data_IF_330250090307
#
_entry.id   IF_330250090307
#
_cell.length_a   1.000
_cell.length_b   1.000
_cell.length_c   1.000
_cell.angle_alpha   90.00
_cell.angle_beta   90.00
_cell.angle_gamma   90.00
#
_symmetry.space_group_name_H-M   'P 1'
#
loop_
_entity.id
_entity.type
_entity.pdbx_description
1 polymer ?
#
# COMPACT_ATOMS: atom_id res chain seq x y z
N UNK A 1 -5.47 1.42 11.62
CA UNK A 1 -6.71 2.26 10.86
C UNK A 1 -7.77 0.97 10.87
N UNK A 2 -8.73 1.72 10.32
CA UNK A 2 -10.50 0.84 9.88
C UNK A 2 -10.18 0.07 8.89
N UNK A 3 -10.84 -1.24 9.11
CA UNK A 3 -10.25 -2.19 8.02
C UNK A 3 -11.38 -3.46 8.31
N UNK A 4 -11.87 -4.57 7.87
CA UNK A 4 -12.94 -5.82 8.24
C UNK A 4 -12.55 -6.09 9.46
N UNK A 5 -13.29 -6.08 9.95
CA UNK A 5 -12.73 -6.94 11.94
C UNK A 5 -14.31 -7.12 12.14
N UNK A 6 -14.41 -8.18 12.84
CA UNK A 6 -15.87 -8.84 13.19
C UNK A 6 -16.82 -8.36 14.24
N UNK A 7 -15.96 -7.26 14.70
CA UNK A 7 -16.61 -6.13 15.46
C UNK A 7 -17.96 -4.96 14.28
N UNK A 8 -17.26 -4.75 13.25
CA UNK A 8 -18.16 -3.82 11.89
C UNK A 8 -18.28 -4.52 11.05
N UNK A 9 -17.89 -5.89 10.90
CA UNK A 9 -18.08 -6.28 9.80
C UNK A 9 -19.82 -6.74 9.73
N UNK A 10 -21.04 -6.07 8.71
CA UNK A 10 -22.36 -6.67 8.40
C UNK A 10 -22.13 -7.53 7.68
N UNK A 11 -22.64 -8.62 8.33
CA UNK A 11 -22.79 -9.68 7.54
C UNK A 11 -24.01 -9.65 6.43
N UNK A 12 -24.04 -10.10 5.44
CA UNK A 12 -25.52 -10.31 4.30
C UNK A 12 -26.30 -10.78 4.78
N UNK A 13 -27.39 -10.85 4.46
CA UNK A 13 -28.70 -11.17 4.07
C UNK A 13 -28.13 -13.16 3.86
N UNK A 14 -29.47 -14.10 4.24
CA UNK A 14 -28.33 -15.45 4.35
C UNK A 14 -29.09 -15.91 2.89
N UNK A 15 -29.60 -15.35 1.91
CA UNK A 15 -29.48 -15.74 1.15
C UNK A 15 -28.65 -15.33 0.04
N UNK A 16 -27.23 -15.17 0.80
CA UNK A 16 -26.13 -14.93 -0.33
C UNK A 16 -25.52 -15.38 1.09
N UNK A 17 -24.26 -16.76 -0.43
CA UNK A 17 -23.21 -17.32 0.14
C UNK A 17 -21.89 -16.63 -0.22
N UNK A 18 -20.80 -16.54 0.32
CA UNK A 18 -19.52 -15.62 0.41
C UNK A 18 -18.75 -17.10 -0.84
N UNK A 19 -18.48 -17.04 -1.64
CA UNK A 19 -17.69 -18.07 -2.32
C UNK A 19 -16.09 -17.24 -2.52
N UNK A 20 -15.72 -16.52 -2.55
CA UNK A 20 -14.28 -15.80 -3.03
C UNK A 20 -14.28 -14.67 -2.03
N UNK A 21 -13.08 -14.18 -2.00
CA UNK A 21 -12.21 -12.64 -1.10
C UNK A 21 -11.33 -12.18 -1.41
N UNK A 22 -11.16 -11.61 -2.38
CA UNK A 22 -9.72 -10.30 -2.64
C UNK A 22 -9.58 -9.16 -2.02
N UNK A 23 -8.12 -9.43 -0.67
CA UNK A 23 -8.42 -8.33 -0.14
C UNK A 23 -6.90 -7.85 -1.01
N UNK A 24 -6.71 -6.10 -0.57
CA UNK A 24 -5.46 -5.50 -1.62
C UNK A 24 -5.05 -4.38 0.06
N UNK A 25 -4.22 -4.61 0.71
CA UNK A 25 -3.50 -3.88 1.71
C UNK A 25 -2.30 -2.84 1.20
N UNK A 26 -2.13 -1.51 1.59
CA UNK A 26 -1.08 -0.87 1.94
C UNK A 26 -0.28 -1.63 3.33
N UNK A 27 1.19 -1.77 3.05
CA UNK A 27 1.86 -1.98 3.78
C UNK A 27 1.72 -1.14 5.48
N UNK A 28 2.22 -2.25 6.48
CA UNK A 28 2.37 -1.51 7.63
C UNK A 28 2.89 -0.54 8.18
N UNK A 29 2.69 0.43 9.52
CA UNK A 29 3.78 1.14 9.86
C UNK A 29 5.23 0.29 9.87
N UNK A 30 6.25 1.53 9.26
CA UNK A 30 7.58 1.67 8.48
C UNK A 30 8.30 2.95 9.13
N UNK A 31 9.60 2.78 9.32
CA UNK A 31 10.68 3.73 9.34
C UNK A 31 10.64 4.36 7.65
N UNK A 32 10.33 6.03 7.72
CA UNK A 32 10.30 6.51 6.84
C UNK A 32 10.98 5.91 5.69
N UNK A 33 10.80 6.37 4.14
CA UNK A 33 12.32 6.23 2.59
C UNK A 33 12.98 6.88 3.63
N UNK A 34 14.48 6.63 3.20
CA UNK A 34 15.59 6.65 3.60
C UNK A 34 15.90 8.75 2.55
N UNK A 35 15.48 8.65 1.35
CA UNK A 35 15.23 9.49 0.29
C UNK A 35 14.71 10.47 1.24
N UNK A 36 13.35 10.36 2.05
CA UNK A 36 12.54 10.82 2.85
C UNK A 36 12.79 11.56 4.18
N UNK A 37 14.64 11.62 4.81
CA UNK A 37 15.01 11.89 5.94
C UNK A 37 15.34 13.16 5.59
N UNK A 38 15.35 14.09 6.85
CA UNK A 38 16.04 14.96 7.12
C UNK A 38 17.46 15.35 6.90
N UNK A 39 18.51 16.19 6.64
CA UNK A 39 20.12 16.11 6.53
C UNK A 39 20.25 15.55 7.73
N UNK A 40 19.81 15.74 8.90
CA UNK A 40 19.80 15.55 10.73
C UNK A 40 18.73 15.36 11.21
N UNK A 41 18.43 14.28 11.50
CA UNK A 41 16.91 13.76 12.55
C UNK A 41 17.27 14.03 14.30
N UNK A 42 16.78 14.63 14.74
CA UNK A 42 16.56 14.81 15.96
C UNK A 42 16.17 13.18 17.45
N UNK A 43 15.88 12.72 16.50
CA UNK A 43 14.99 11.31 17.28
C UNK A 43 15.72 10.16 16.87
N UNK A 44 15.97 9.23 17.34
CA UNK A 44 16.15 7.86 17.00
C UNK A 44 15.06 6.65 16.28
N UNK A 45 15.88 5.97 15.79
CA UNK A 45 14.97 4.49 15.39
C UNK A 45 16.16 3.60 15.65
N UNK A 46 15.40 2.35 16.60
CA UNK A 46 16.20 1.26 17.12
C UNK A 46 15.66 -0.29 16.30
N UNK A 47 16.55 -0.67 15.73
CA UNK A 47 15.79 -2.10 15.38
C UNK A 47 16.76 -3.47 15.74
N UNK A 48 17.14 -3.09 17.07
CA UNK A 48 18.10 -3.87 17.66
C UNK A 48 16.39 -5.35 17.95
N UNK A 49 16.93 -6.67 17.07
CA UNK A 49 16.31 -7.65 17.07
C UNK A 49 14.81 -7.66 16.88
N UNK A 50 15.03 -6.45 15.85
CA UNK A 50 13.34 -6.07 14.78
C UNK A 50 14.03 -5.84 13.42
N UNK A 51 15.00 -6.47 12.69
CA UNK A 51 15.51 -6.83 11.87
C UNK A 51 14.38 -7.82 10.47
N UNK A 52 14.76 -7.56 9.70
CA UNK A 52 14.08 -8.52 8.38
C UNK A 52 14.98 -9.88 8.43
N UNK A 53 14.28 -11.14 8.01
CA UNK A 53 14.99 -12.34 7.87
C UNK A 53 15.23 -12.58 6.66
N UNK A 54 16.77 -13.05 6.20
CA UNK A 54 17.39 -13.07 5.12
C UNK A 54 17.89 -14.16 5.05
N UNK A 55 17.61 -15.33 3.74
CA UNK A 55 17.93 -16.59 3.39
C UNK A 55 17.14 -17.26 2.41
N UNK A 56 17.77 -18.26 1.96
CA UNK A 56 17.02 -19.65 1.46
C UNK A 56 16.99 -20.37 2.37
N UNK A 57 15.70 -21.30 1.83
CA UNK A 57 15.38 -22.58 2.72
C UNK A 57 15.36 -23.24 1.26
N UNK A 58 15.59 -24.72 1.28
CA UNK A 58 15.62 -25.76 0.84
C UNK A 58 14.20 -26.13 0.91
N UNK A 59 13.52 -27.59 -0.03
CA UNK A 59 12.07 -28.12 0.73
C UNK A 59 12.63 -29.47 1.73
N UNK A 60 13.49 -29.62 1.03
CA UNK A 60 14.35 -31.04 2.12
C UNK A 60 15.80 -31.00 1.90
N UNK A 61 15.84 -31.93 2.97
CA UNK A 61 17.40 -32.15 3.17
C UNK A 61 18.76 -31.16 3.88
N UNK A 62 19.80 -31.15 3.71
CA UNK A 62 20.16 -29.69 4.68
C UNK A 62 20.31 -28.31 4.32
N UNK A 63 19.68 -28.17 2.92
CA UNK A 63 19.12 -27.16 2.84
C UNK A 63 17.56 -27.09 3.52
N UNK A 64 16.95 -27.84 4.06
CA UNK A 64 15.98 -27.23 4.83
C UNK A 64 16.09 -27.07 6.71
N UNK A 65 17.15 -27.50 6.79
CA UNK A 65 17.81 -26.70 8.28
C UNK A 65 19.07 -25.93 8.01
N UNK A 66 18.62 -24.66 7.58
CA UNK A 66 19.83 -23.38 7.99
C UNK A 66 19.12 -22.47 8.61
N UNK A 67 20.71 -21.34 9.00
CA UNK A 67 20.11 -20.54 10.19
C UNK A 67 19.04 -19.52 9.18
N UNK A 68 18.39 -19.05 10.20
CA UNK A 68 18.03 -17.37 10.22
C UNK A 68 19.27 -16.44 10.38
N UNK A 69 19.08 -15.48 8.93
CA UNK A 69 20.22 -14.58 9.30
C UNK A 69 19.06 -12.93 9.68
N UNK A 70 19.41 -12.36 10.20
CA UNK A 70 18.80 -10.81 10.81
C UNK A 70 20.24 -10.31 10.07
N UNK A 71 19.24 -8.98 9.29
CA UNK A 71 20.41 -7.51 9.54
C UNK A 71 20.02 -6.69 10.46
N UNK A 72 21.13 -6.00 10.74
CA UNK A 72 21.23 -4.91 11.07
C UNK A 72 22.19 -3.68 10.80
N UNK A 73 21.79 -2.26 10.26
CA UNK A 73 22.08 -1.25 10.16
C UNK A 73 23.51 -1.06 10.58
N UNK A 74 24.70 -0.59 10.04
CA UNK A 74 25.15 0.80 11.46
C UNK A 74 26.02 1.42 10.00
N UNK A 75 26.32 2.47 10.61
CA UNK A 75 27.61 3.44 10.14
C UNK A 75 28.73 3.70 10.74
N UNK A 76 29.61 3.73 9.97
CA UNK A 76 31.30 3.66 10.56
C UNK A 76 31.47 5.22 10.36
N UNK A 77 31.68 5.77 11.25
CA UNK A 77 32.55 7.38 11.10
C UNK A 77 33.92 7.29 10.46
N UNK A 78 34.48 6.15 10.72
CA UNK A 78 35.64 6.06 9.62
C UNK A 78 35.67 6.05 8.57
N UNK A 79 34.45 5.81 7.84
CA UNK A 79 34.25 5.92 6.22
C UNK A 79 34.20 7.10 5.55
N UNK A 80 35.10 7.58 4.59
CA UNK A 80 34.85 9.08 4.48
C UNK A 80 33.41 9.51 3.40
N UNK A 81 32.63 8.56 3.43
CA UNK A 81 30.92 8.46 2.68
C UNK A 81 30.22 8.68 3.73
N UNK A 82 30.36 8.70 4.78
CA UNK A 82 29.61 9.00 5.99
C UNK A 82 29.11 9.78 6.52
N UNK A 83 29.44 10.88 5.45
CA UNK A 83 28.85 12.58 5.72
C UNK A 83 28.34 13.35 4.18
N UNK A 84 28.61 12.32 3.33
CA UNK A 84 28.72 12.83 1.70
C UNK A 84 26.95 12.28 1.68
N UNK A 85 26.18 11.68 2.39
CA UNK A 85 24.74 11.60 1.96
C UNK A 85 24.47 11.65 3.74
N UNK A 86 23.61 12.71 3.83
CA UNK A 86 23.24 13.34 5.36
C UNK A 86 23.22 12.17 6.40
N UNK A 87 23.38 12.51 7.16
CA UNK A 87 23.29 11.74 8.57
C UNK A 87 22.28 11.24 9.16
N UNK A 88 21.09 11.91 8.72
CA UNK A 88 19.79 11.01 8.62
C UNK A 88 19.17 10.58 9.85
N UNK A 89 19.09 10.09 10.53
CA UNK A 89 19.20 9.25 11.87
C UNK A 89 20.28 8.73 12.33
N UNK A 90 20.84 9.95 13.09
CA UNK A 90 22.33 9.24 13.84
C UNK A 90 22.22 8.60 15.26
N UNK A 91 22.92 7.03 14.73
CA UNK A 91 23.19 6.38 16.09
C UNK A 91 21.75 5.02 15.53
N UNK A 92 21.29 5.71 14.36
CA UNK A 92 19.88 4.15 14.44
C UNK A 92 20.91 3.11 13.42
N UNK A 93 20.14 1.93 13.92
CA UNK A 93 20.96 0.67 13.50
C UNK A 93 19.37 -0.02 12.47
N UNK A 94 18.56 1.28 12.20
CA UNK A 94 17.51 -0.01 11.13
C UNK A 94 17.75 0.37 9.40
N UNK A 95 16.98 -0.23 9.08
CA UNK A 95 17.13 -0.13 7.28
C UNK A 95 16.25 0.92 6.94
N UNK A 96 16.23 1.16 5.97
CA UNK A 96 15.27 2.52 5.92
C UNK A 96 14.74 2.39 4.38
N UNK A 97 13.68 2.04 3.92
CA UNK A 97 12.70 2.01 4.74
C UNK A 97 12.45 0.31 5.50
N UNK A 98 11.77 0.22 6.42
CA UNK A 98 11.72 -1.36 7.21
C UNK A 98 10.55 -1.24 7.85
N UNK A 99 9.61 -2.68 7.89
CA UNK A 99 8.37 -2.23 8.80
C UNK A 99 9.27 -2.86 10.16
N UNK A 100 8.37 -1.83 11.40
CA UNK A 100 8.69 -1.68 12.63
C UNK A 100 8.27 -2.79 13.51
N UNK A 101 8.44 -3.36 14.69
CA UNK A 101 8.08 -4.03 15.42
C UNK A 101 6.74 -4.23 15.09
N UNK A 102 6.11 -2.65 15.50
CA UNK A 102 4.98 -2.35 15.86
C UNK A 102 3.86 -2.50 14.74
N UNK A 103 4.90 -2.24 13.61
CA UNK A 103 4.02 -2.42 11.76
C UNK A 103 3.99 -4.18 11.68
N UNK A 104 4.39 -5.07 12.48
CA UNK A 104 4.48 -6.52 12.48
C UNK A 104 3.49 -6.82 13.16
N UNK A 105 3.28 -5.84 14.35
CA UNK A 105 1.89 -6.61 15.32
C UNK A 105 1.11 -6.16 15.04
N UNK A 106 0.90 -4.77 14.22
CA UNK A 106 0.10 -4.69 13.25
C UNK A 106 -0.67 -5.36 12.12
N UNK A 107 0.06 -5.77 11.25
CA UNK A 107 -0.10 -6.91 10.35
C UNK A 107 -0.48 -8.10 11.08
N UNK A 108 -0.32 -8.63 12.08
CA UNK A 108 -0.80 -10.05 12.47
C UNK A 108 -1.60 -9.44 13.13
N UNK A 109 -2.82 -8.58 13.63
CA UNK A 109 -3.75 -8.05 14.08
C UNK A 109 -4.52 -8.07 12.82
N UNK A 110 -4.08 -7.38 11.46
CA UNK A 110 -4.86 -7.14 10.73
C UNK A 110 -5.28 -8.77 10.20
N UNK A 111 -4.41 -9.77 9.92
CA UNK A 111 -4.48 -10.90 9.97
C UNK A 111 -5.31 -11.63 10.45
N UNK A 112 -5.46 -11.59 11.95
CA UNK A 112 -6.20 -12.19 13.19
C UNK A 112 -7.78 -11.49 12.66
N UNK A 113 -8.04 -10.63 12.51
CA UNK A 113 -9.16 -9.54 12.26
C UNK A 113 -10.08 -9.88 10.59
N UNK A 114 -9.30 -10.42 9.84
CA UNK A 114 -9.52 -11.44 8.72
C UNK A 114 -9.90 -12.42 9.00
N UNK A 115 -8.95 -13.41 10.05
CA UNK A 115 -9.12 -14.64 9.76
C UNK A 115 -10.70 -15.15 10.61
N UNK A 116 -11.07 -14.14 11.70
CA UNK A 116 -12.33 -14.14 12.34
C UNK A 116 -13.38 -13.60 11.64
N UNK A 117 -13.21 -13.06 10.60
CA UNK A 117 -14.46 -12.93 9.52
C UNK A 117 -14.42 -13.82 8.59
N UNK A 118 -13.57 -14.01 8.33
CA UNK A 118 -13.67 -14.95 6.90
C UNK A 118 -13.29 -16.41 6.44
N UNK A 119 -12.73 -17.21 7.69
CA UNK A 119 -12.14 -18.40 7.51
C UNK A 119 -13.50 -19.12 7.39
N UNK A 120 -13.88 -19.29 9.00
CA UNK A 120 -15.73 -19.70 8.88
C UNK A 120 -16.22 -19.78 7.98
N UNK A 121 -16.46 -18.28 7.31
CA UNK A 121 -17.08 -18.03 5.99
C UNK A 121 -17.22 -19.01 4.50
N UNK A 122 -15.30 -18.92 4.22
CA UNK A 122 -14.99 -19.63 3.30
C UNK A 122 -14.76 -20.92 3.14
N UNK A 123 -14.53 -21.79 4.88
CA UNK A 123 -14.05 -22.97 5.34
C UNK A 123 -12.90 -22.53 4.55
N UNK A 124 -11.65 -22.06 5.05
CA UNK A 124 -10.51 -21.60 5.15
C UNK A 124 -9.82 -22.52 7.01
N UNK A 125 -8.81 -23.49 6.24
CA UNK A 125 -7.99 -23.76 7.59
C UNK A 125 -7.47 -22.99 7.65
N UNK A 126 -6.74 -23.49 9.28
CA UNK A 126 -6.34 -22.37 10.18
C UNK A 126 -4.67 -22.93 9.76
N UNK A 127 -4.04 -23.63 8.90
CA UNK A 127 -3.11 -23.64 8.44
C UNK A 127 -3.11 -23.43 6.96
N UNK A 128 -2.21 -22.73 6.57
CA UNK A 128 -1.92 -22.13 4.83
C UNK A 128 -1.90 -23.59 4.47
N UNK A 129 -3.36 -23.55 3.31
CA UNK A 129 -3.16 -24.08 2.55
C UNK A 129 -3.35 -23.66 0.74
N UNK A 130 -2.46 -23.52 0.15
CA UNK A 130 -1.62 -22.64 -1.11
C UNK A 130 -2.48 -23.14 -2.27
N UNK A 131 -4.11 -24.44 -1.75
CA UNK A 131 -5.18 -24.45 -3.16
C UNK A 131 -6.22 -23.83 -2.55
N UNK A 132 -6.42 -23.08 -1.73
CA UNK A 132 -7.27 -22.36 -0.99
C UNK A 132 -7.05 -20.84 -1.10
N UNK A 133 -5.87 -20.78 -0.85
CA UNK A 133 -5.48 -19.19 -0.06
C UNK A 133 -4.18 -18.88 -0.76
N UNK A 134 -4.15 -17.69 -1.42
CA UNK A 134 -2.88 -17.09 -2.22
C UNK A 134 -2.71 -15.47 -1.53
N UNK A 135 -1.27 -15.46 -1.15
CA UNK A 135 -0.72 -14.23 -0.67
C UNK A 135 0.54 -13.95 -1.92
N UNK A 136 0.08 -12.20 -2.24
CA UNK A 136 0.87 -11.80 -3.26
C UNK A 136 1.59 -10.17 -2.87
N UNK A 137 2.84 -10.87 -2.73
CA UNK A 137 3.57 -9.31 -2.48
C UNK A 137 4.07 -8.50 -3.73
N UNK A 138 4.66 -7.14 -3.84
CA UNK A 138 5.33 -6.61 -4.64
C UNK A 138 6.81 -7.13 -4.36
N UNK A 139 7.88 -6.31 -5.42
CA UNK A 139 8.95 -6.75 -5.40
C UNK A 139 9.90 -5.66 -4.65
N UNK A 140 9.40 -4.90 -3.89
CA UNK A 140 9.79 -4.25 -2.51
C UNK A 140 9.56 -5.27 -1.20
N UNK A 141 10.95 -5.31 -0.79
CA UNK A 141 10.57 -5.98 0.73
C UNK A 141 10.07 -5.52 1.74
N UNK A 142 9.27 -4.88 1.82
CA UNK A 142 8.34 -4.05 3.06
C UNK A 142 7.51 -4.89 3.06
N UNK A 143 6.75 -5.22 2.07
CA UNK A 143 5.58 -6.41 1.39
C UNK A 143 5.15 -7.32 1.88
N UNK A 144 6.57 -7.92 1.67
CA UNK A 144 7.11 -9.41 2.55
C UNK A 144 7.33 -9.64 3.55
N UNK A 145 7.40 -8.61 4.36
CA UNK A 145 7.75 -8.18 6.06
C UNK A 145 6.46 -7.86 6.47
N UNK A 146 5.41 -7.42 5.77
CA UNK A 146 3.99 -7.45 6.56
C UNK A 146 3.52 -8.89 6.23
N UNK A 147 3.55 -9.53 4.76
CA UNK A 147 3.02 -10.64 4.47
C UNK A 147 3.43 -11.83 5.62
N UNK A 148 4.57 -11.76 6.07
CA UNK A 148 5.18 -12.65 7.56
C UNK A 148 4.30 -12.71 8.80
N UNK A 149 3.99 -11.07 9.45
CA UNK A 149 3.05 -10.76 10.29
C UNK A 149 1.32 -11.50 10.06
N UNK A 150 0.97 -10.63 8.96
CA UNK A 150 -0.38 -11.38 8.26
C UNK A 150 -0.84 -13.07 8.04
N UNK A 151 0.29 -13.15 7.20
CA UNK A 151 0.15 -14.83 7.47
C UNK A 151 -0.02 -15.73 8.79
N UNK A 152 0.96 -15.04 9.71
CA UNK A 152 0.65 -15.37 11.15
C UNK A 152 -0.43 -15.42 11.61
N UNK A 153 -1.47 -14.50 11.42
CA UNK A 153 -2.23 -13.87 11.74
C UNK A 153 -3.61 -14.34 11.41
N UNK A 154 -3.55 -14.85 9.44
CA UNK A 154 -4.33 -15.14 9.22
C UNK A 154 -4.56 -16.62 8.82
N UNK A 155 -3.45 -17.39 9.37
CA UNK A 155 -3.14 -18.86 9.05
C UNK A 155 -2.81 -19.27 11.07
N UNK A 156 -2.88 -19.06 11.80
CA UNK A 156 -2.33 -19.64 12.82
C UNK A 156 -1.95 -20.59 13.40
N UNK A 157 -2.20 -21.87 13.08
CA UNK A 157 -1.65 -22.89 13.17
C UNK A 157 -0.83 -23.81 11.83
N UNK A 158 -0.66 -22.21 11.00
CA UNK A 158 1.05 -22.61 9.87
C UNK A 158 2.09 -22.65 11.16
N UNK A 159 2.86 -24.04 11.26
CA UNK A 159 4.02 -23.83 12.27
C UNK A 159 5.09 -22.91 11.78
N UNK A 160 6.02 -22.16 12.02
CA UNK A 160 6.60 -21.07 11.90
C UNK A 160 8.14 -21.96 11.27
N UNK A 161 8.34 -23.00 11.63
CA UNK A 161 9.32 -23.80 10.47
C UNK A 161 8.69 -24.24 8.98
N UNK A 162 7.39 -24.43 8.89
CA UNK A 162 7.16 -24.15 7.39
C UNK A 162 6.75 -22.89 6.93
N UNK A 163 7.28 -22.69 5.82
CA UNK A 163 8.19 -21.07 5.03
C UNK A 163 6.15 -21.15 4.08
N UNK A 164 5.47 -19.94 4.63
CA UNK A 164 4.31 -19.77 3.60
C UNK A 164 4.92 -19.00 2.53
N UNK A 165 4.65 -20.00 1.54
CA UNK A 165 5.28 -19.33 -0.10
C UNK A 165 4.18 -18.50 -0.12
N UNK A 166 4.85 -17.33 -0.42
CA UNK A 166 3.96 -15.88 -1.48
C UNK A 166 4.39 -16.04 -2.69
N UNK A 167 3.85 -14.69 -3.60
CA UNK A 167 3.50 -15.16 -5.03
C UNK A 167 4.03 -13.72 -5.30
N UNK A 168 4.65 -13.28 -6.34
CA UNK A 168 5.52 -11.78 -6.67
C UNK A 168 5.34 -12.29 -8.20
N UNK A 169 4.95 -10.65 -8.93
CA UNK A 169 5.61 -10.85 -10.76
C UNK A 169 6.75 -10.52 -10.62
N UNK A 170 7.13 -10.41 -11.75
CA UNK A 170 8.34 -9.94 -11.95
C UNK A 170 8.65 -8.57 -12.13
N UNK A 171 9.90 -7.50 -12.03
CA UNK A 171 9.46 -6.20 -11.54
C UNK A 171 9.07 -5.32 -13.03
N UNK A 172 9.63 -6.17 -13.84
CA UNK A 172 9.28 -5.26 -15.34
C UNK A 172 7.47 -5.02 -15.61
N UNK A 173 6.95 -6.16 -14.99
CA UNK A 173 5.36 -6.49 -15.49
C UNK A 173 4.84 -6.73 -14.15
N UNK A 174 5.44 -5.92 -13.44
CA UNK A 174 4.07 -6.10 -11.63
C UNK A 174 3.21 -5.17 -11.49
N UNK A 175 1.87 -5.59 -11.68
CA UNK A 175 0.65 -4.89 -11.45
C UNK A 175 0.22 -4.31 -10.43
N UNK A 176 1.07 -4.47 -9.45
CA UNK A 176 0.35 -4.39 -8.06
C UNK A 176 1.48 -3.68 -7.75
N UNK A 177 2.62 -3.29 -8.01
CA UNK A 177 3.54 -2.12 -7.93
C UNK A 177 3.49 -1.06 -9.27
N UNK A 178 2.22 -1.37 -9.79
CA UNK A 178 2.30 -1.10 -11.43
C UNK A 178 3.74 -0.60 -12.09
N UNK A 179 4.92 -1.15 -12.32
CA UNK A 179 5.97 -1.38 -12.95
C UNK A 179 6.13 -1.48 -14.04
N UNK A 180 5.01 -1.85 -14.56
CA UNK A 180 5.13 -1.91 -16.10
C UNK A 180 5.17 -1.03 -16.93
N UNK A 181 5.37 -0.68 -17.99
CA UNK A 181 5.54 0.53 -18.90
C UNK A 181 4.17 1.14 -19.53
N UNK A 182 4.11 2.40 -19.11
CA UNK A 182 2.94 2.97 -20.25
C UNK A 182 3.22 4.24 -20.37
N UNK A 183 4.12 4.90 -21.79
CA UNK A 183 4.48 5.81 -21.54
C UNK A 183 3.15 7.33 -21.70
N UNK A 184 1.96 6.65 -22.08
CA UNK A 184 1.17 7.40 -22.32
C UNK A 184 0.31 7.51 -20.70
N UNK A 185 0.24 7.09 -19.83
CA UNK A 185 0.17 7.17 -18.24
C UNK A 185 1.41 8.15 -17.87
N UNK A 186 2.38 7.96 -18.17
CA UNK A 186 3.46 8.74 -17.52
C UNK A 186 3.09 10.17 -18.16
N UNK A 187 2.61 10.04 -19.59
CA UNK A 187 2.34 11.65 -20.03
C UNK A 187 1.12 12.27 -19.24
N UNK A 188 0.46 11.66 -19.08
CA UNK A 188 -0.60 12.06 -18.50
C UNK A 188 -0.70 12.62 -17.45
N UNK A 189 -0.11 11.98 -16.35
CA UNK A 189 0.37 12.12 -15.17
C UNK A 189 1.22 13.74 -15.39
N UNK A 190 2.49 13.89 -16.26
CA UNK A 190 3.06 14.54 -16.53
C UNK A 190 2.29 16.16 -16.91
N UNK A 191 1.23 15.64 -17.55
CA UNK A 191 0.54 17.17 -18.60
C UNK A 191 -0.38 17.70 -17.08
N UNK A 192 -0.55 17.46 -15.50
CA UNK A 192 -1.51 17.98 -14.98
C UNK A 192 -0.79 18.05 -14.07
N UNK A 193 0.62 17.86 -13.32
CA UNK A 193 1.74 17.90 -12.62
C UNK A 193 2.62 18.47 -12.90
N UNK A 194 3.79 18.65 -11.67
CA UNK A 194 5.44 19.49 -12.35
C UNK A 194 5.13 21.35 -12.54
N UNK A 195 5.29 21.48 -13.71
CA UNK A 195 4.95 22.90 -14.02
C UNK A 195 3.89 23.45 -14.30
N UNK A 196 2.44 22.49 -14.00
CA UNK A 196 1.65 22.92 -14.73
C UNK A 196 0.90 23.85 -13.45
N UNK A 197 -0.08 24.84 -13.21
CA UNK A 197 -0.10 26.30 -12.73
C UNK A 197 -1.43 25.20 -12.13
N UNK A 198 -2.00 24.87 -12.20
CA UNK A 198 -3.31 24.30 -11.00
C UNK A 198 -2.26 23.63 -10.15
N UNK A 199 -1.31 22.27 -10.32
CA UNK A 199 -0.37 22.17 -9.88
C UNK A 199 0.39 22.33 -8.86
N UNK A 200 1.03 23.97 -9.37
CA UNK A 200 1.98 24.35 -8.46
C UNK A 200 1.31 25.62 -7.33
N UNK A 201 -0.09 25.91 -7.63
CA UNK A 201 -0.73 27.04 -6.85
C UNK A 201 -0.51 26.75 -5.37
N UNK A 202 -1.37 25.04 -4.93
CA UNK A 202 -0.88 24.37 -3.66
C UNK A 202 0.70 25.23 -3.05
N UNK A 203 1.47 24.54 -3.74
CA UNK A 203 2.94 24.84 -3.59
C UNK A 203 3.71 26.39 -3.08
N UNK A 204 2.85 27.14 -3.83
CA UNK A 204 3.30 28.63 -3.68
C UNK A 204 2.17 29.06 -2.67
N UNK A 205 1.13 28.72 -2.67
CA UNK A 205 0.26 29.02 -1.08
C UNK A 205 1.33 28.81 0.00
N UNK A 206 1.88 26.82 0.07
CA UNK A 206 2.23 26.70 0.94
C UNK A 206 3.45 27.28 1.26
N UNK A 207 4.40 28.50 0.65
CA UNK A 207 6.08 28.86 0.65
C UNK A 207 6.21 28.97 2.18
N UNK A 208 5.81 29.77 2.83
CA UNK A 208 5.69 29.82 4.02
C UNK A 208 5.87 28.72 5.16
N UNK A 209 5.30 27.91 5.14
CA UNK A 209 5.17 26.68 5.59
C UNK A 209 6.90 26.13 5.20
N UNK A 210 6.40 25.67 3.68
CA UNK A 210 8.31 25.49 3.53
C UNK A 210 9.22 26.00 4.21
N UNK A 211 9.30 27.66 4.08
CA UNK A 211 10.74 28.16 4.48
C UNK A 211 10.42 27.79 6.09
N UNK A 212 9.40 27.29 6.74
CA UNK A 212 9.73 26.58 8.23
C UNK A 212 10.12 25.53 7.92
N UNK A 213 9.82 24.51 7.14
CA UNK A 213 10.23 23.51 7.06
C UNK A 213 11.46 22.92 6.90
N UNK A 214 12.16 23.69 5.95
CA UNK A 214 13.52 24.18 5.33
C UNK A 214 14.41 24.36 6.40
N UNK A 215 14.30 25.23 7.30
CA UNK A 215 15.00 25.62 8.36
C UNK A 215 15.00 24.54 9.46
N UNK A 216 13.65 24.10 9.54
CA UNK A 216 13.60 23.09 10.64
C UNK A 216 15.07 21.82 10.17
N UNK A 217 14.51 21.58 8.71
CA UNK A 217 14.86 20.01 8.17
C UNK A 217 16.49 20.31 7.22
N UNK A 218 16.68 20.93 7.83
CA UNK A 218 18.14 21.47 6.60
C UNK A 218 18.17 21.23 5.60
N UNK A 219 16.82 21.18 4.41
CA UNK A 219 17.04 21.11 3.02
C UNK A 219 16.95 22.38 2.59
N UNK A 220 17.72 22.25 1.31
CA UNK A 220 17.69 24.01 0.59
C UNK A 220 16.19 23.87 -0.24
N UNK A 221 15.98 25.06 -0.54
CA UNK A 221 14.56 25.76 -1.12
C UNK A 221 14.90 24.97 -2.88
N UNK A 222 16.20 24.88 -3.58
CA UNK A 222 16.61 24.42 -4.45
C UNK A 222 16.65 23.20 -4.45
N UNK A 223 15.93 22.02 -3.90
CA UNK A 223 16.80 21.05 -3.51
C UNK A 223 16.45 20.39 -5.50
N UNK A 224 16.99 18.78 -5.47
CA UNK A 224 17.25 18.43 -6.86
C UNK A 224 16.46 16.66 -6.31
N UNK A 225 16.25 16.81 -4.72
CA UNK A 225 15.96 15.46 -4.46
C UNK A 225 14.07 15.14 -4.23
N UNK A 226 13.58 16.22 -4.34
CA UNK A 226 12.16 16.29 -4.61
C UNK A 226 11.62 16.88 -3.41
N UNK A 227 12.10 17.64 -2.45
CA UNK A 227 11.14 17.97 -1.36
C UNK A 227 10.37 18.97 -1.80
N UNK A 228 10.46 19.70 -2.78
CA UNK A 228 9.65 20.84 -3.05
C UNK A 228 8.88 20.65 -4.36
N UNK A 229 8.74 19.90 -5.01
CA UNK A 229 7.50 19.27 -6.11
C UNK A 229 6.59 18.82 -5.40
N UNK A 230 6.30 18.52 -4.41
CA UNK A 230 5.14 17.77 -3.57
C UNK A 230 5.28 17.96 -1.79
N UNK A 231 4.35 17.35 -1.22
CA UNK A 231 4.44 17.39 0.41
C UNK A 231 5.07 15.90 0.91
N UNK A 232 5.57 15.13 -0.32
CA UNK A 232 5.89 13.26 -0.41
C UNK A 232 6.46 13.18 0.86
N UNK A 233 7.73 13.88 0.86
CA UNK A 233 8.85 13.53 1.65
C UNK A 233 8.56 14.30 3.26
N UNK A 234 7.99 14.62 3.16
CA UNK A 234 7.47 15.80 4.54
C UNK A 234 6.44 14.78 5.24
N UNK A 235 5.79 14.56 4.17
CA UNK A 235 4.49 13.89 4.77
C UNK A 235 4.55 12.47 5.35
N UNK A 236 5.47 11.80 4.24
CA UNK A 236 6.45 10.26 4.76
C UNK A 236 6.84 10.56 6.28
N UNK A 237 8.13 11.24 6.32
CA UNK A 237 8.63 11.66 7.15
C UNK A 237 7.73 11.59 8.77
N UNK A 238 7.33 12.75 8.94
CA UNK A 238 6.15 13.22 10.08
C UNK A 238 5.57 11.97 10.50
N UNK A 239 4.51 11.09 9.34
CA UNK A 239 3.96 10.82 9.69
C UNK A 239 4.24 9.14 10.45
N UNK A 240 5.57 8.86 9.46
CA UNK A 240 6.36 7.79 10.07
C UNK A 240 6.40 7.90 11.61
N UNK A 241 6.99 9.33 11.91
CA UNK A 241 7.29 9.97 13.81
C UNK A 241 6.19 9.38 14.38
N UNK A 242 5.41 10.14 14.23
CA UNK A 242 4.11 10.17 14.63
C UNK A 242 2.86 9.01 15.48
N UNK A 243 3.16 7.72 13.80
CA UNK A 243 2.67 6.66 14.19
C UNK A 243 3.38 5.84 14.92
N UNK A 244 4.40 6.10 15.39
CA UNK A 244 5.80 5.59 16.51
C UNK A 244 5.77 6.32 17.64
N UNK A 245 4.50 7.25 17.83
CA UNK A 245 4.21 8.53 19.01
C UNK A 245 5.81 8.85 19.60
N UNK A 246 6.75 9.10 18.37
CA UNK A 246 7.66 10.12 18.42
C UNK A 246 7.27 11.83 18.08
N UNK A 247 8.17 12.60 18.93
CA UNK A 247 7.96 13.77 18.20
C UNK A 247 8.28 14.44 17.48
N UNK A 248 7.39 15.24 17.17
CA UNK A 248 7.56 15.89 15.65
C UNK A 248 8.97 16.58 15.64
N UNK A 249 9.85 16.96 14.52
CA UNK A 249 11.65 17.49 14.66
C UNK A 249 11.60 18.84 14.55
N UNK A 250 12.48 18.75 15.56
CA UNK A 250 13.01 20.23 16.30
C UNK A 250 14.48 20.47 15.35
N UNK A 251 14.69 21.90 14.75
CA UNK A 251 16.13 21.68 14.30
C UNK A 251 17.75 21.67 14.81
N UNK A 252 17.67 20.22 14.13
CA UNK A 252 19.22 20.28 15.14
C UNK A 252 20.50 21.44 15.39
N UNK A 253 20.81 22.74 14.80
CA UNK A 253 20.90 23.82 14.99
C UNK A 253 19.98 24.56 16.07
N UNK A 254 18.93 25.04 16.19
CA UNK A 254 18.23 25.88 17.10
C UNK A 254 17.25 24.84 17.50
N UNK A 255 17.58 23.93 18.45
CA UNK A 255 16.42 23.41 19.26
C UNK A 255 14.94 23.77 19.32
N UNK A 256 14.53 25.28 19.74
CA UNK A 256 13.48 26.24 19.83
C UNK A 256 12.70 26.00 18.67
N UNK A 257 13.48 25.78 17.65
CA UNK A 257 12.61 26.07 16.50
C UNK A 257 12.17 24.59 15.89
N UNK A 258 10.96 24.11 16.35
CA UNK A 258 9.94 22.82 15.93
C UNK A 258 9.41 23.15 15.19
N UNK A 259 8.91 21.94 14.15
CA UNK A 259 7.73 21.42 13.69
C UNK A 259 6.45 21.63 14.23
N UNK A 260 5.36 22.54 14.48
CA UNK A 260 4.07 21.87 15.64
C UNK A 260 3.08 21.52 14.38
N UNK A 261 2.26 20.60 16.10
CA UNK A 261 1.40 19.70 15.60
C UNK A 261 0.34 20.18 14.60
N UNK A 262 0.00 21.97 14.55
CA UNK A 262 -0.62 22.45 13.36
C UNK A 262 0.01 22.49 12.14
N UNK A 263 1.03 23.02 12.04
CA UNK A 263 1.96 22.36 10.95
C UNK A 263 2.72 21.04 9.81
N UNK A 264 2.26 20.36 11.40
CA UNK A 264 2.17 18.64 10.66
C UNK A 264 0.94 18.34 10.19
N UNK A 265 -0.84 19.02 10.62
CA UNK A 265 -1.51 18.65 10.52
C UNK A 265 -1.76 19.58 8.96
N UNK A 266 -1.53 20.68 8.58
CA UNK A 266 -1.53 21.56 7.20
C UNK A 266 -0.45 20.59 6.22
N UNK A 267 0.74 19.88 6.66
CA UNK A 267 1.68 18.82 5.60
C UNK A 267 0.21 17.39 5.34
N UNK A 268 -0.28 17.02 6.42
CA UNK A 268 -1.27 16.27 6.18
C UNK A 268 -2.34 16.57 5.28
N UNK A 269 -3.12 17.64 5.48
CA UNK A 269 -3.77 18.00 4.75
C UNK A 269 -3.39 18.37 3.22
N UNK A 270 -2.06 18.89 3.10
CA UNK A 270 -1.73 19.06 1.60
C UNK A 270 -1.33 17.90 0.76
N UNK A 271 -1.25 16.89 1.89
CA UNK A 271 -1.07 15.25 1.35
C UNK A 271 -2.07 14.28 0.84
N UNK A 272 -2.75 14.50 1.45
CA UNK A 272 -4.35 14.32 1.11
C UNK A 272 -4.88 14.89 -0.37
N UNK A 273 -4.60 16.04 -0.05
CA UNK A 273 -5.39 16.85 -1.22
C UNK A 273 -4.10 16.79 -2.93
N UNK A 274 -3.04 16.44 -2.46
CA UNK A 274 -2.26 15.78 -4.16
C UNK A 274 -2.55 14.73 -3.95
N UNK A 275 -2.93 13.59 -3.45
CA UNK A 275 -3.24 12.44 -3.78
C UNK A 275 -5.19 12.28 -4.55
N UNK A 276 -5.45 13.48 -3.80
CA UNK A 276 -6.88 13.58 -4.48
C UNK A 276 -6.60 14.06 -6.02
N UNK A 277 -5.42 15.29 -6.27
CA UNK A 277 -5.28 15.95 -7.01
C UNK A 277 -4.70 14.41 -8.09
N UNK A 278 -3.86 13.79 -7.36
CA UNK A 278 -3.10 13.11 -8.94
C UNK A 278 -4.44 11.89 -9.23
N UNK A 279 -5.20 11.68 -8.37
CA UNK A 279 -5.61 10.24 -8.48
C UNK A 279 -7.26 10.22 -9.14
N UNK A 280 -7.63 11.57 -8.12
CA UNK A 280 -9.21 12.16 -8.67
C UNK A 280 -9.45 13.43 -9.45
N UNK A 281 -9.23 14.33 -8.99
CA UNK A 281 -9.62 15.81 -9.14
C UNK A 281 -8.98 16.14 -10.52
N UNK A 282 -7.75 15.84 -11.10
CA UNK A 282 -7.25 16.31 -12.31
C UNK A 282 -7.81 15.69 -13.46
N UNK A 283 -7.93 16.53 -14.46
CA UNK A 283 -8.32 16.44 -15.84
C UNK A 283 -7.32 15.23 -16.47
N UNK A 284 -7.83 13.92 -16.72
CA UNK A 284 -7.73 13.04 -17.23
C UNK A 284 -7.16 11.74 -15.99
N UNK A 285 -6.95 11.84 -14.77
CA UNK A 285 -6.51 11.36 -13.55
C UNK A 285 -6.91 10.05 -13.55
N UNK A 286 -8.20 9.83 -13.85
CA UNK A 286 -9.27 8.38 -14.09
C UNK A 286 -8.32 7.41 -15.22
N UNK A 287 -8.19 8.30 -16.18
CA UNK A 287 -7.56 7.61 -17.82
C UNK A 287 -6.36 6.97 -16.90
N UNK A 288 -5.34 8.18 -16.72
CA UNK A 288 -3.95 7.66 -16.01
C UNK A 288 -4.48 6.47 -15.38
N UNK A 289 -5.07 6.25 -13.89
CA UNK A 289 -5.17 5.17 -12.96
C UNK A 289 -6.04 3.96 -14.16
N UNK A 290 -6.86 3.95 -14.92
CA UNK A 290 -7.02 3.04 -15.67
C UNK A 290 -5.70 2.30 -16.60
N UNK A 291 -4.80 3.27 -17.18
CA UNK A 291 -3.74 2.75 -17.76
C UNK A 291 -2.72 1.67 -17.25
N UNK A 292 -2.43 3.51 -15.41
CA UNK A 292 -1.29 2.63 -14.84
C UNK A 292 -1.57 1.48 -13.43
N UNK A 293 -2.69 1.06 -13.81
CA UNK A 293 -3.18 0.00 -12.90
C UNK A 293 -4.55 -1.29 -13.41
N UNK A 294 -4.49 -0.83 -14.49
CA UNK A 294 -5.65 -1.85 -15.23
C UNK A 294 -5.16 -3.11 -15.43
N UNK A 295 -3.67 -3.23 -15.26
CA UNK A 295 -3.52 -5.15 -16.02
C UNK A 295 -4.13 -5.63 -14.64
N UNK A 296 -3.85 -5.05 -13.38
CA UNK A 296 -4.22 -5.48 -11.84
C UNK A 296 -5.94 -5.93 -11.73
N UNK A 297 -6.58 -4.93 -12.67
CA UNK A 297 -7.98 -4.94 -12.66
C UNK A 297 -8.38 -6.22 -13.65
N UNK A 298 -7.62 -6.53 -14.93
CA UNK A 298 -7.76 -7.39 -15.74
C UNK A 298 -7.66 -8.71 -14.92
N UNK A 299 -6.44 -8.60 -13.95
CA UNK A 299 -6.17 -9.95 -13.30
C UNK A 299 -7.29 -10.32 -12.21
N UNK A 300 -7.76 -9.00 -11.72
CA UNK A 300 -8.67 -9.57 -10.25
C UNK A 300 -10.14 -9.80 -11.75
N UNK A 301 -10.78 -9.58 -12.55
CA UNK A 301 -11.68 -10.25 -13.49
C UNK A 301 -11.34 -11.49 -14.00
N UNK A 302 -10.14 -11.37 -14.18
CA UNK A 302 -10.08 -12.95 -14.23
C UNK A 302 -10.47 -14.03 -13.00
N UNK A 303 -9.43 -13.42 -11.82
CA UNK A 303 -9.77 -14.57 -10.94
C UNK A 303 -10.99 -14.66 -10.33
N UNK A 304 -12.32 -13.56 -10.26
CA UNK A 304 -13.63 -13.54 -10.15
C UNK A 304 -14.18 -14.10 -11.17
N UNK A 305 -14.14 -14.46 -12.46
CA UNK A 305 -14.65 -15.39 -13.82
C UNK A 305 -14.01 -16.96 -13.24
N UNK A 306 -12.80 -16.98 -12.98
CA UNK A 306 -12.46 -18.28 -12.71
C UNK A 306 -12.93 -18.90 -11.83
N UNK A 307 -13.39 -18.13 -10.48
CA UNK A 307 -14.03 -18.39 -9.88
C UNK A 307 -15.34 -18.84 -9.86
N UNK A 308 -15.94 -18.01 -10.76
CA UNK A 308 -17.25 -18.48 -11.22
C UNK A 308 -17.52 -19.50 -12.09
N UNK A 309 -16.47 -19.88 -12.94
CA UNK A 309 -16.71 -20.74 -13.75
C UNK A 309 -15.90 -22.24 -13.16
N UNK A 310 -15.54 -22.31 -12.15
CA UNK A 310 -14.70 -23.08 -11.33
C UNK A 310 -13.82 -23.93 -11.95
N UNK A 311 -12.84 -22.88 -13.03
CA UNK A 311 -11.59 -23.01 -13.08
C UNK A 311 -10.55 -22.85 -12.30
N UNK A 312 -10.83 -22.31 -10.97
CA UNK A 312 -10.39 -21.70 -9.77
C UNK A 312 -10.41 -22.21 -8.14
N UNK A 313 -9.88 -22.98 -8.07
CA UNK A 313 -10.22 -23.61 -6.25
C UNK A 313 -10.17 -22.67 -5.13
N UNK A 314 -8.81 -21.44 -5.69
CA UNK A 314 -8.45 -20.48 -4.67
C UNK A 314 -10.10 -19.59 -3.88
N UNK A 315 -10.06 -19.42 -2.38
CA UNK A 315 -11.11 -18.93 -1.82
C UNK A 315 -10.65 -17.61 -1.26
N UNK A 316 -9.41 -17.25 -1.51
CA UNK A 316 -8.82 -15.86 -0.82
C UNK A 316 -7.61 -15.63 -1.36
N UNK A 317 -7.20 -14.39 -1.60
CA UNK A 317 -6.45 -14.04 -2.24
C UNK A 317 -6.13 -12.90 -1.85
N UNK A 318 -5.14 -11.96 -1.35
CA UNK A 318 -4.57 -10.99 -0.62
C UNK A 318 -3.40 -10.52 -0.94
N UNK A 319 -3.24 -9.45 -1.33
CA UNK A 319 -2.44 -8.52 -1.69
C UNK A 319 -1.93 -7.30 -1.23
N UNK A 320 -0.28 -7.53 -0.94
CA UNK A 320 0.21 -6.52 -0.39
C UNK A 320 1.23 -6.01 -1.29
N UNK A 321 0.38 -4.08 -1.42
CA UNK A 321 0.91 -3.17 -2.01
C UNK A 321 1.28 -2.36 -1.39
N UNK A 322 1.46 -0.65 -2.08
CA UNK A 322 1.99 0.68 -0.91
C UNK A 322 0.67 1.14 -1.09
N UNK A 323 0.89 2.70 -0.97
CA UNK A 323 -0.26 3.60 -1.24
C UNK A 323 -0.55 3.50 -2.32
N UNK A 324 0.64 3.87 -3.51
CA UNK A 324 0.33 4.24 -5.02
C UNK A 324 -0.39 3.05 -5.27
N UNK A 325 0.07 2.15 -4.58
CA UNK A 325 -1.48 0.53 -5.63
C UNK A 325 -2.88 1.24 -5.07
N UNK A 326 -2.72 0.96 -3.76
CA UNK A 326 -4.13 1.64 -3.23
C UNK A 326 -4.95 2.50 -3.91
N UNK A 327 -4.18 4.16 -3.55
CA UNK A 327 -5.03 5.02 -4.56
C UNK A 327 -5.01 5.03 -5.96
N UNK A 328 -4.41 4.07 -6.81
CA UNK A 328 -4.66 3.60 -8.18
C UNK A 328 -5.77 3.10 -8.42
N UNK A 329 -6.07 1.86 -7.50
CA UNK A 329 -7.44 1.52 -7.30
C UNK A 329 -8.70 2.60 -6.68
N UNK A 330 -8.21 2.66 -6.12
CA UNK A 330 -9.47 4.62 -5.15
C UNK A 330 -9.66 5.59 -6.47
N UNK A 331 -8.44 5.87 -7.45
CA UNK A 331 -8.73 6.09 -8.76
C UNK A 331 -9.34 5.97 -9.81
N UNK A 332 -8.84 4.32 -10.13
CA UNK A 332 -9.69 3.57 -11.46
C UNK A 332 -11.34 3.47 -10.98
N UNK A 333 -11.68 3.70 -9.43
CA UNK A 333 -12.92 3.40 -8.88
C UNK A 333 -13.81 4.81 -8.41
N UNK A 334 -12.86 5.78 -8.68
CA UNK A 334 -13.21 7.18 -8.71
C UNK A 334 -14.19 7.17 -7.63
N UNK A 335 -13.21 6.71 -6.30
CA UNK A 335 -13.98 7.29 -4.93
C UNK A 335 -14.55 8.37 -4.60
N UNK A 336 -16.13 8.56 -3.85
CA UNK A 336 -16.12 9.81 -3.45
C UNK A 336 -15.92 10.42 -2.83
N UNK A 337 -15.02 9.91 -2.35
CA UNK A 337 -13.69 10.56 -1.33
C UNK A 337 -12.27 10.20 -1.17
N UNK A 338 -11.58 10.55 -1.91
CA UNK A 338 -10.23 10.18 -2.21
C UNK A 338 -9.12 10.57 -1.02
N UNK A 339 -8.18 10.11 -0.06
CA UNK A 339 -7.21 10.28 0.67
C UNK A 339 -6.21 9.82 0.00
N UNK A 340 -4.74 10.30 0.56
CA UNK A 340 -3.75 9.39 0.93
C UNK A 340 -3.97 7.98 1.83
N UNK A 341 -3.80 6.87 1.29
CA UNK A 341 -4.37 5.48 2.12
C UNK A 341 -3.18 5.76 3.50
N UNK A 342 -3.98 5.58 4.64
CA UNK A 342 -3.05 5.52 5.41
C UNK A 342 -2.25 3.43 5.60
N UNK A 343 -1.64 3.93 6.57
CA UNK A 343 -0.66 2.44 6.72
C UNK A 343 -1.88 1.22 7.40
N UNK A 344 -1.67 0.30 6.20
CA UNK A 344 -2.69 -0.82 6.67
C UNK A 344 -4.12 -1.11 5.90
N UNK A 345 -4.23 0.67 5.29
CA UNK A 345 -5.49 0.57 4.97
C UNK A 345 -5.94 -0.44 3.68
N UNK A 346 -6.80 -0.73 3.48
CA UNK A 346 -7.50 -2.09 3.09
C UNK A 346 -8.56 -1.82 1.70
N UNK A 347 -8.88 -2.41 0.79
CA UNK A 347 -9.81 -2.96 -0.26
C UNK A 347 -10.39 -4.38 -0.18
N UNK A 348 -11.24 -4.56 0.00
CA UNK A 348 -12.07 -5.99 0.01
C UNK A 348 -12.94 -6.38 -0.91
N UNK A 349 -12.80 -7.11 -1.87
CA UNK A 349 -13.43 -7.64 -3.12
C UNK A 349 -14.12 -8.90 -2.38
N UNK A 350 -15.42 -8.76 -1.88
CA UNK A 350 -16.29 -9.97 -2.10
C UNK A 350 -16.89 -10.58 -2.85
N UNK A 351 -16.85 -12.01 -3.67
CA UNK A 351 -17.64 -12.65 -4.43
C UNK A 351 -19.25 -13.70 -3.89
N UNK A 352 -20.40 -13.02 -4.00
CA UNK A 352 -21.35 -13.60 -3.24
C UNK A 352 -22.10 -14.82 -4.77
N UNK A 353 -22.56 -16.13 -4.30
CA UNK A 353 -23.70 -16.36 -5.08
C UNK A 353 -24.60 -16.41 -4.36
N UNK A 354 -25.97 -15.99 -4.90
CA UNK A 354 -27.30 -16.10 -4.28
C UNK A 354 -28.06 -17.03 -4.81
N UNK A 355 -29.02 -17.10 -4.08
CA UNK A 355 -29.86 -18.45 -4.11
C UNK A 355 -30.76 -18.82 -5.27
N UNK A 356 -30.55 -17.31 -6.15
CA UNK A 356 -31.11 -17.65 -7.27
C UNK A 356 -29.88 -18.42 -8.67
N UNK A 357 -29.09 -18.86 -8.14
CA UNK A 357 -27.67 -18.81 -8.92
C UNK A 357 -26.49 -17.13 -9.42
N UNK A 358 -27.06 -16.26 -9.42
CA UNK A 358 -26.73 -15.10 -10.00
C UNK A 358 -25.23 -14.87 -9.10
N UNK A 359 -24.36 -14.42 -9.41
CA UNK A 359 -23.16 -13.78 -8.70
C UNK A 359 -23.00 -12.34 -8.66
N UNK A 360 -22.88 -11.73 -7.12
CA UNK A 360 -22.60 -10.65 -6.81
C UNK A 360 -21.57 -9.63 -6.02
N UNK A 361 -21.30 -8.49 -6.36
CA UNK A 361 -20.22 -8.34 -5.79
C UNK A 361 -19.99 -7.20 -4.69
N UNK A 362 -19.42 -7.08 -3.55
CA UNK A 362 -19.52 -6.12 -2.50
C UNK A 362 -17.71 -5.89 -2.73
N UNK A 363 -17.44 -4.30 -2.58
CA UNK A 363 -16.27 -3.98 -2.41
C UNK A 363 -16.09 -3.55 -0.74
N UNK A 364 -15.82 -3.61 -0.34
CA UNK A 364 -15.43 -2.64 1.32
C UNK A 364 -14.42 -1.86 0.85
N UNK A 365 -13.83 -0.89 1.71
CA UNK A 365 -13.05 0.18 1.95
C UNK A 365 -12.92 0.53 3.09
N UNK A 366 -12.07 0.35 4.23
CA UNK A 366 -11.84 0.21 5.33
C UNK A 366 -12.73 -0.43 6.34
N UNK A 367 -13.27 -1.62 5.56
CA UNK A 367 -14.47 -2.21 6.52
C UNK A 367 -15.62 -1.50 6.06
N UNK A 368 -16.35 -0.61 5.42
CA UNK A 368 -17.19 -0.57 5.19
C UNK A 368 -17.83 -0.44 3.50
N UNK A 369 -19.15 -0.71 3.03
CA UNK A 369 -19.05 -0.45 1.49
C UNK A 369 -18.50 0.79 0.86
N UNK A 370 -17.64 0.44 -0.38
CA UNK A 370 -16.93 1.49 -1.28
C UNK A 370 -18.37 2.48 -1.73
N UNK A 371 -17.94 4.36 -1.98
CA UNK A 371 -19.03 4.40 -2.93
C UNK A 371 -18.31 5.18 -3.58
N UNK A 372 -18.45 5.31 -4.71
CA UNK A 372 -17.79 6.06 -5.68
C UNK A 372 -19.02 6.76 -6.40
N UNK A 373 -18.40 8.20 -7.12
CA UNK A 373 -19.10 9.28 -8.14
C UNK A 373 -19.56 8.30 -9.45
N UNK A 374 -18.99 7.21 -9.15
CA UNK A 374 -19.63 6.90 -11.41
C UNK A 374 -21.10 5.64 -11.02
N UNK A 375 -21.60 5.80 -12.37
CA UNK A 375 -22.95 4.90 -11.82
C UNK A 375 -22.60 3.57 -11.10
N UNK A 376 -21.64 3.19 -11.14
CA UNK A 376 -21.42 1.59 -9.78
C UNK A 376 -22.19 2.58 -8.84
N UNK A 377 -21.86 3.66 -8.01
CA UNK A 377 -22.65 3.84 -6.83
C UNK A 377 -21.75 3.30 -5.55
N UNK A 378 -22.81 3.18 -4.55
CA UNK A 378 -22.19 2.06 -3.42
C UNK A 378 -22.49 0.80 -4.51
N UNK A 379 -20.83 0.09 -3.72
CA UNK A 379 -20.14 -1.51 -4.00
C UNK A 379 -20.85 -2.15 -2.97
N UNK A 380 -22.63 -2.63 -2.86
CA UNK A 380 -22.56 -2.96 -2.27
C UNK A 380 -23.92 -4.21 -2.46
N UNK A 381 -23.31 -5.66 -2.82
CA UNK A 381 -24.05 -6.48 -3.46
C UNK A 381 -24.79 -6.34 -4.91
N UNK A 382 -23.78 -5.31 -5.93
CA UNK A 382 -24.03 -5.16 -7.49
C UNK A 382 -23.81 -6.40 -8.46
N UNK A 383 -24.63 -6.78 -9.31
CA UNK A 383 -24.12 -7.88 -10.34
C UNK A 383 -22.74 -7.37 -10.47
N UNK A 384 -22.26 -8.53 -10.72
CA UNK A 384 -20.75 -9.10 -10.81
C UNK A 384 -20.62 -8.48 -12.13
N UNK A 385 -21.41 -8.56 -13.27
CA UNK A 385 -21.55 -8.22 -15.06
C UNK A 385 -21.24 -6.72 -14.72
N UNK A 386 -22.02 -6.36 -13.98
CA UNK A 386 -22.04 -4.75 -14.14
C UNK A 386 -20.82 -4.08 -13.70
N UNK A 387 -19.57 -4.54 -12.10
CA UNK A 387 -18.35 -4.60 -12.45
C UNK A 387 -17.56 -4.83 -13.62
N UNK A 388 -17.77 -5.96 -14.01
CA UNK A 388 -17.13 -6.44 -15.70
C UNK A 388 -17.26 -5.68 -16.58
N UNK A 389 -18.79 -4.89 -16.65
CA UNK A 389 -18.18 -4.06 -17.92
C UNK A 389 -17.70 -2.70 -17.62
N UNK A 390 -17.44 -2.40 -16.47
CA UNK A 390 -17.36 -1.46 -15.77
C UNK A 390 -15.63 -1.51 -15.69
N UNK A 391 -14.98 -2.41 -16.00
CA UNK A 391 -13.74 -2.95 -16.13
C UNK A 391 -13.44 -2.34 -17.65
N UNK A 392 -14.50 -3.43 -18.26
CA UNK A 392 -14.33 -3.51 -19.50
C UNK A 392 -14.32 -2.19 -20.93
N UNK A 393 -15.19 -1.29 -19.83
CA UNK A 393 -15.07 -0.16 -20.11
C UNK A 393 -14.13 1.01 -20.48
N UNK A 394 -13.30 0.85 -19.61
CA UNK A 394 -12.07 1.32 -18.17
C UNK A 394 -10.87 1.38 -19.41
N UNK A 395 -10.73 0.24 -19.47
CA UNK A 395 -9.44 -0.53 -19.77
C UNK A 395 -9.18 -1.37 -21.32
N UNK A 396 -10.76 -1.88 -21.43
CA UNK A 396 -10.64 -2.59 -22.74
C UNK A 396 -10.15 -3.91 -22.31
N UNK A 397 -10.23 -5.19 -23.13
CA UNK A 397 -9.17 -6.47 -23.09
C UNK A 397 -7.68 -6.14 -22.45
N UNK A 398 -7.33 -6.98 -22.30
CA UNK A 398 -5.95 -7.17 -21.74
C UNK A 398 -4.53 -6.66 -23.21
N UNK A 399 -4.90 -6.98 -24.07
CA UNK A 399 -4.50 -6.71 -25.37
C UNK A 399 -4.49 -5.17 -25.99
N UNK A 400 -5.72 -4.87 -25.63
CA UNK A 400 -6.53 -3.43 -25.70
C UNK A 400 -5.52 -2.57 -24.67
N UNK A 401 -5.25 -2.80 -23.85
CA UNK A 401 -4.55 -2.31 -22.37
C UNK A 401 -2.76 -2.52 -22.94
N UNK A 402 -2.17 -3.17 -23.54
CA UNK A 402 -1.17 -3.31 -23.82
C UNK A 402 -1.23 -2.39 -25.01
N UNK A 403 -1.82 -2.48 -26.28
CA UNK A 403 -1.80 -1.27 -27.04
C UNK A 403 -1.45 -0.09 -26.74
N UNK A 404 -2.46 0.13 -26.67
CA UNK A 404 -2.66 1.31 -25.47
C UNK A 404 -1.37 1.92 -24.87
N UNK A 405 -1.17 0.88 -24.20
CA UNK A 405 0.31 1.77 -23.16
C UNK A 405 1.69 1.47 -24.21
N UNK A 406 1.42 1.07 -25.45
CA UNK A 406 2.87 1.08 -26.42
C UNK A 406 2.48 1.57 -28.11
N UNK A 407 1.86 2.48 -27.46
CA UNK A 407 1.05 3.04 -28.98
C UNK A 407 2.18 3.20 -30.46
#
# INVERSE_FOLDING_TARGET
>A
MPHVRKREYISPSNDFELQYVEVIQRHQKRTPYGSNTFFKEDVTWDCRNAGQIHGGRGPQGPSSDVAQIQWNSFNDKSNPWSTSVGPGFPGSNCQFPAITPEGLEDSLTHGKDLHEVYSRLLGLKSRHDPSQATIRVTNNVITSQVASGLAKGLFPDTPLDSPVQVVIQSNGIDSLEPSYKCSPADNIRSAYTGSNPDWTEHLTAASALYDKLDRVSGIDRNDSAGWHISFDHYYDNLSAKQCHSKSLPCSTNDTTLCVTEEEANTVYRLGNYEYSYYFRDAVNSTAYSALHFGAWFVELKARLEGKINGSSGVKYYHNIGHDGSMASLMGFLQIDKMVWPGMGSEAVFELYKKDNGKYYLRVLWSGQPMVTSTPLGKLDMIPVETFFEYIDTMVGSGAELFAACNP
#
